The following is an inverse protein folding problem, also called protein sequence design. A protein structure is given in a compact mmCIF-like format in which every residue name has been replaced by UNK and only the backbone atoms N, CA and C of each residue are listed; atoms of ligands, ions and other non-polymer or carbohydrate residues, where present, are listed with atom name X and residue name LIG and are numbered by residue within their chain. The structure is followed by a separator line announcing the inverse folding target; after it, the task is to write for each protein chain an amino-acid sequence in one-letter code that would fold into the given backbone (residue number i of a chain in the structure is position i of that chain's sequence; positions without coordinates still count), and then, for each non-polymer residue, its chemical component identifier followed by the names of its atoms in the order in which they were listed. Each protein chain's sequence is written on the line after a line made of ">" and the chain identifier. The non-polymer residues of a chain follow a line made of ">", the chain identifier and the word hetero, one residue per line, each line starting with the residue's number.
data_IF_710824877341
#
_entry.id   IF_710824877341
#
_cell.length_a   1.000
_cell.length_b   1.000
_cell.length_c   1.000
_cell.angle_alpha   90.00
_cell.angle_beta   90.00
_cell.angle_gamma   90.00
#
_symmetry.space_group_name_H-M   'P 1'
#
loop_
_entity.id
_entity.type
_entity.pdbx_description
1 polymer ?
#
# COMPACT_ATOMS: atom_id res chain seq x y z
N UNK A 1 13.21 -15.73 10.24
CA UNK A 1 13.03 -14.24 9.74
C UNK A 1 12.46 -14.27 9.14
N UNK A 2 11.31 -13.80 9.37
CA UNK A 2 10.04 -13.50 8.42
C UNK A 2 9.93 -12.02 8.74
N UNK A 3 10.53 -11.19 8.37
CA UNK A 3 10.42 -9.83 8.82
C UNK A 3 10.24 -9.45 7.06
N UNK A 4 10.44 -9.86 5.94
CA UNK A 4 10.10 -9.70 4.45
C UNK A 4 8.61 -9.51 4.53
N UNK A 5 7.92 -10.72 4.85
CA UNK A 5 6.50 -11.37 4.58
C UNK A 5 5.67 -10.73 5.57
N UNK A 6 6.38 -10.08 6.54
CA UNK A 6 5.30 -9.14 7.41
C UNK A 6 4.82 -7.59 6.96
N UNK A 7 6.28 -7.27 7.03
CA UNK A 7 6.20 -5.67 6.17
C UNK A 7 5.24 -5.70 4.81
N UNK A 8 5.55 -7.00 4.20
CA UNK A 8 4.51 -6.91 2.63
C UNK A 8 3.17 -7.20 2.87
N UNK A 9 2.45 -7.84 4.06
CA UNK A 9 1.37 -7.50 4.75
C UNK A 9 1.00 -6.69 5.16
N UNK A 10 1.75 -5.49 5.86
CA UNK A 10 1.58 -4.01 6.39
C UNK A 10 1.23 -3.80 4.73
N UNK A 11 2.13 -3.64 3.60
CA UNK A 11 1.90 -2.62 2.50
C UNK A 11 0.38 -3.32 1.88
N UNK A 12 0.09 -4.68 1.74
CA UNK A 12 -1.24 -4.59 1.58
C UNK A 12 -2.33 -4.47 2.01
N UNK A 13 -1.82 -4.63 3.54
CA UNK A 13 -3.36 -3.70 4.47
C UNK A 13 -3.41 -2.42 4.16
N UNK A 14 -2.45 -2.03 4.04
CA UNK A 14 -2.35 -0.15 3.76
C UNK A 14 -2.94 -0.16 2.64
N UNK A 15 -2.54 -0.39 1.49
CA UNK A 15 -3.03 -0.55 0.03
C UNK A 15 -4.90 -1.06 -0.28
N UNK A 16 -5.35 -1.83 0.93
CA UNK A 16 -6.60 -2.35 0.79
C UNK A 16 -7.34 -1.30 1.44
N UNK A 17 -6.89 -1.05 2.86
CA UNK A 17 -7.45 0.14 3.48
C UNK A 17 -7.64 1.58 2.66
N UNK A 18 -7.13 2.06 2.11
CA UNK A 18 -6.98 3.14 1.60
C UNK A 18 -7.38 3.10 0.36
N UNK A 19 -7.68 2.07 -0.90
CA UNK A 19 -8.36 1.70 -2.19
C UNK A 19 -9.88 1.02 -2.10
N UNK A 20 -9.60 0.26 -1.17
CA UNK A 20 -10.60 -0.92 -0.87
C UNK A 20 -10.56 -1.53 -2.01
N UNK A 21 -9.34 -2.32 -2.28
CA UNK A 21 -9.37 -3.06 -3.16
C UNK A 21 -9.36 -4.28 -2.92
N UNK A 22 -9.55 -5.31 -3.76
CA UNK A 22 -10.21 -6.84 -3.09
C UNK A 22 -8.20 -7.65 -3.18
N UNK A 23 -8.01 -7.96 -1.71
CA UNK A 23 -6.85 -8.44 -1.54
C UNK A 23 -5.96 -9.53 -2.65
N UNK A 24 -6.94 -10.24 -3.53
CA UNK A 24 -6.81 -10.79 -4.06
C UNK A 24 -6.04 -9.88 -5.79
N UNK A 25 -6.65 -8.83 -5.79
CA UNK A 25 -6.21 -8.02 -6.78
C UNK A 25 -4.97 -7.41 -6.78
N UNK A 26 -4.07 -7.10 -4.95
CA UNK A 26 -3.01 -6.56 -4.67
C UNK A 26 -2.09 -7.12 -4.40
N UNK A 27 -2.15 -8.78 -4.34
CA UNK A 27 -1.71 -9.76 -4.55
C UNK A 27 -1.26 -10.28 -5.72
N UNK A 28 -1.82 -9.98 -6.80
CA UNK A 28 -2.06 -9.96 -8.27
C UNK A 28 -0.85 -9.34 -8.90
N UNK A 29 -0.82 -7.62 -8.64
CA UNK A 29 0.18 -6.55 -8.32
C UNK A 29 1.85 -7.15 -8.86
N UNK A 30 2.68 -6.82 -9.97
CA UNK A 30 4.03 -7.06 -9.51
C UNK A 30 4.61 -6.43 -8.28
N UNK A 31 5.18 -6.68 -7.75
CA UNK A 31 5.79 -5.58 -6.59
C UNK A 31 6.40 -4.95 -6.79
N UNK A 32 6.88 -4.22 -7.37
CA UNK A 32 6.99 -2.94 -8.37
C UNK A 32 6.42 -2.03 -8.34
N UNK A 33 4.85 -2.61 -8.66
CA UNK A 33 3.82 -2.36 -8.59
C UNK A 33 2.97 -1.42 -7.45
N UNK A 34 3.29 -2.69 -6.65
CA UNK A 34 2.41 -2.57 -5.19
C UNK A 34 2.95 -1.42 -4.31
N UNK A 35 4.54 -1.37 -4.34
CA UNK A 35 5.05 -0.40 -3.85
C UNK A 35 5.09 0.78 -4.72
N UNK A 36 4.65 1.01 -5.73
CA UNK A 36 4.50 2.58 -6.44
C UNK A 36 3.47 2.83 -5.83
N UNK A 37 2.01 1.96 -5.93
CA UNK A 37 0.97 2.63 -5.18
C UNK A 37 0.95 3.21 -3.84
N UNK A 38 1.73 2.07 -3.06
CA UNK A 38 2.11 2.63 -1.56
C UNK A 38 2.46 3.79 -0.88
N UNK A 39 3.51 4.42 -2.15
CA UNK A 39 4.17 5.50 -1.69
C UNK A 39 3.38 6.45 -2.62
N UNK A 40 2.31 6.44 -3.60
CA UNK A 40 1.52 7.37 -3.83
C UNK A 40 0.59 7.74 -3.23
N UNK A 41 -0.17 6.63 -2.11
CA UNK A 41 -1.09 6.88 -1.07
C UNK A 41 -0.55 7.77 -0.19
N UNK A 42 0.84 7.23 0.05
CA UNK A 42 1.81 8.39 1.30
C UNK A 42 1.83 9.85 1.10
N UNK A 43 2.12 9.95 -0.51
CA UNK A 43 2.37 11.33 -0.85
C UNK A 43 0.64 11.83 -1.12
N UNK A 44 -0.24 11.53 -1.02
CA UNK A 44 -1.70 11.86 -1.05
C UNK A 44 -2.09 12.43 0.06
N UNK A 45 -2.01 10.92 0.94
CA UNK A 45 -1.95 11.42 2.67
C UNK A 45 -0.85 12.56 3.47
N UNK A 46 0.09 12.66 2.73
CA UNK A 46 0.82 13.81 3.31
C UNK A 46 0.44 15.02 3.38
N UNK A 47 0.02 15.22 1.65
CA UNK A 47 -0.81 16.37 1.04
C UNK A 47 -2.03 17.24 1.57
N UNK A 48 -3.07 16.22 2.08
CA UNK A 48 -4.20 16.64 2.46
C UNK A 48 -3.85 16.61 3.51
N UNK A 49 -3.07 15.81 4.72
CA UNK A 49 -3.00 16.56 6.17
C UNK A 49 -1.80 17.86 6.29
N UNK A 50 -1.86 18.22 5.13
CA UNK A 50 -0.73 19.95 4.98
C UNK A 50 -1.87 20.80 4.88
N UNK A 51 -2.87 20.24 4.28
CA UNK A 51 -3.97 21.36 3.62
C UNK A 51 -5.23 21.53 5.16
N UNK A 52 -5.18 20.71 5.74
CA UNK A 52 -6.26 20.80 6.78
C UNK A 52 -5.72 21.43 8.20
#
# INVERSE_FOLDING_TARGET
>A
MTYATDRLHEEIAYVAYHFHWNLETILDLEHHDRRRYAHQIASFVARAGAEG
#
